data_IF_051330573810
#
_entry.id   IF_051330573810
#
_cell.length_a   1.000
_cell.length_b   1.000
_cell.length_c   1.000
_cell.angle_alpha   90.00
_cell.angle_beta   90.00
_cell.angle_gamma   90.00
#
_symmetry.space_group_name_H-M   'P 1'
#
loop_
_entity.id
_entity.type
_entity.pdbx_description
1 polymer ?
#
# COMPACT_ATOMS: atom_id res chain seq x y z
N UNK A 1 10.79 11.64 -6.69
CA UNK A 1 10.75 12.66 -5.26
C UNK A 1 11.22 12.06 -3.98
N UNK A 2 10.30 11.05 -3.38
CA UNK A 2 9.97 10.84 -2.35
C UNK A 2 11.21 9.78 -1.82
N UNK A 3 11.78 9.18 -3.28
CA UNK A 3 13.09 7.70 -3.00
C UNK A 3 14.24 8.84 -2.66
N UNK A 4 14.28 9.86 -3.04
CA UNK A 4 15.68 10.57 -2.98
C UNK A 4 15.82 11.48 -2.03
N UNK A 5 14.29 11.91 -1.02
CA UNK A 5 14.29 12.58 0.37
C UNK A 5 14.48 11.13 1.32
N UNK A 6 14.09 10.17 1.27
CA UNK A 6 14.09 9.06 2.19
C UNK A 6 15.87 8.94 2.53
N UNK A 7 16.29 8.68 1.30
CA UNK A 7 17.91 8.33 1.38
C UNK A 7 18.79 9.95 1.91
N UNK A 8 18.26 10.48 1.38
CA UNK A 8 18.91 11.83 2.01
C UNK A 8 18.95 12.34 3.30
N UNK A 9 17.43 11.71 4.10
CA UNK A 9 17.32 11.96 5.38
C UNK A 9 18.19 11.12 6.03
N UNK A 10 18.38 9.68 5.83
CA UNK A 10 19.04 8.74 5.92
C UNK A 10 20.51 9.27 6.50
N UNK A 11 20.80 9.65 5.07
CA UNK A 11 22.72 9.97 5.24
C UNK A 11 22.41 11.25 5.84
N UNK A 12 21.82 12.53 6.07
CA UNK A 12 21.98 13.49 6.70
C UNK A 12 21.70 12.74 8.69
N UNK A 13 20.55 11.49 8.94
CA UNK A 13 20.71 11.50 10.32
C UNK A 13 22.43 10.49 10.31
N UNK A 14 23.08 10.13 9.47
CA UNK A 14 23.77 8.82 9.84
C UNK A 14 25.18 9.40 10.20
N UNK A 15 25.43 10.55 8.96
CA UNK A 15 26.58 11.69 9.09
C UNK A 15 26.44 12.95 10.29
N UNK A 16 25.35 13.07 10.81
CA UNK A 16 25.75 14.63 11.77
C UNK A 16 25.29 13.89 13.20
N UNK A 17 25.97 14.50 13.94
CA UNK A 17 26.11 14.46 15.36
C UNK A 17 24.62 15.01 16.07
N UNK A 18 23.83 13.97 16.53
CA UNK A 18 22.65 14.55 17.18
C UNK A 18 21.18 14.55 16.42
N UNK A 19 21.35 13.85 14.81
CA UNK A 19 20.53 14.12 13.79
C UNK A 19 19.75 12.36 14.28
N UNK A 20 18.55 12.53 14.04
CA UNK A 20 17.95 11.12 14.18
C UNK A 20 16.94 10.94 12.83
N UNK A 21 16.30 9.74 12.33
CA UNK A 21 15.83 9.98 11.48
C UNK A 21 14.39 8.92 11.60
N UNK A 22 13.22 9.56 11.48
CA UNK A 22 12.21 8.65 12.31
C UNK A 22 11.27 8.21 10.73
N UNK A 23 11.73 7.02 10.21
CA UNK A 23 10.90 6.50 9.40
C UNK A 23 9.54 6.31 9.56
N UNK A 24 8.78 6.50 8.65
CA UNK A 24 7.27 6.56 8.97
C UNK A 24 6.85 5.45 7.85
N UNK A 25 7.09 4.41 7.35
CA UNK A 25 6.37 3.29 6.96
C UNK A 25 7.52 2.29 7.05
N UNK A 26 6.94 1.54 6.57
CA UNK A 26 7.81 -0.36 5.97
C UNK A 26 8.01 -0.90 7.44
N UNK A 27 8.79 -0.39 8.58
CA UNK A 27 8.67 -0.84 9.57
C UNK A 27 8.35 -1.29 10.92
N UNK A 28 8.64 -2.25 11.36
CA UNK A 28 7.43 -3.57 12.29
C UNK A 28 7.02 -2.39 13.14
N UNK A 29 7.59 -1.66 13.86
CA UNK A 29 7.59 -0.33 14.89
C UNK A 29 6.13 0.60 14.10
N UNK A 30 6.29 0.83 13.15
CA UNK A 30 5.32 1.56 12.25
C UNK A 30 3.64 0.95 12.08
N UNK A 31 3.65 -0.35 11.80
CA UNK A 31 3.18 -1.15 11.93
C UNK A 31 2.18 -1.47 13.24
N UNK A 32 3.32 -1.65 14.06
CA UNK A 32 2.83 -1.82 15.51
C UNK A 32 1.96 -0.50 16.06
N UNK A 33 2.60 1.24 16.14
CA UNK A 33 1.66 2.03 16.07
C UNK A 33 0.54 2.35 15.21
N UNK A 34 0.81 2.19 14.28
CA UNK A 34 -0.62 1.90 13.31
C UNK A 34 -1.57 1.02 13.36
N UNK A 35 -1.50 0.44 14.49
CA UNK A 35 -2.29 -1.33 14.62
C UNK A 35 -3.85 0.02 15.44
N UNK A 36 -3.37 0.71 15.75
CA UNK A 36 -4.45 1.01 16.72
C UNK A 36 -5.82 1.74 15.63
N UNK A 37 -5.24 2.13 14.29
CA UNK A 37 -6.25 2.25 13.30
C UNK A 37 -6.84 1.03 13.25
N UNK A 38 -6.70 -0.43 13.15
CA UNK A 38 -7.37 -1.37 13.50
C UNK A 38 -8.45 -2.28 14.44
N UNK A 39 -7.11 -1.71 15.28
CA UNK A 39 -8.15 -2.10 17.12
C UNK A 39 -9.83 -1.18 17.00
N UNK A 40 -9.59 0.32 16.76
CA UNK A 40 -11.01 1.03 16.80
C UNK A 40 -11.77 0.48 15.61
N UNK A 41 -11.23 0.53 14.77
CA UNK A 41 -12.22 -0.27 13.48
C UNK A 41 -12.88 -1.45 13.83
N UNK A 42 -11.96 -2.47 14.66
CA UNK A 42 -12.90 -3.31 14.69
C UNK A 42 -13.92 -3.28 15.92
N UNK A 43 -13.43 -2.61 17.33
CA UNK A 43 -14.00 -2.01 18.15
C UNK A 43 -15.33 -0.95 17.44
N UNK A 44 -15.22 -0.41 16.38
CA UNK A 44 -16.68 0.10 15.97
C UNK A 44 -17.36 -0.62 15.35
N UNK A 45 -16.90 -1.90 14.47
CA UNK A 45 -17.80 -2.65 14.00
C UNK A 45 -18.38 -3.78 14.86
N UNK A 46 -17.84 -4.03 15.76
CA UNK A 46 -18.61 -4.61 17.25
C UNK A 46 -19.37 -3.60 17.87
N UNK A 47 -19.85 -2.51 17.96
CA UNK A 47 -20.13 -1.61 18.31
C UNK A 47 -21.63 -1.48 17.88
N UNK A 48 -21.49 -1.85 16.41
CA UNK A 48 -22.71 -1.81 15.33
C UNK A 48 -22.80 -2.71 14.75
N UNK A 49 -22.42 -4.24 15.64
CA UNK A 49 -22.74 -5.49 15.19
C UNK A 49 -22.65 -5.42 13.46
N UNK A 50 -21.48 -5.23 12.98
CA UNK A 50 -20.98 -5.53 11.53
C UNK A 50 -19.74 -6.65 11.79
N UNK A 51 -20.34 -7.19 11.28
CA UNK A 51 -19.63 -8.41 10.98
C UNK A 51 -18.37 -8.41 9.07
N UNK A 52 -17.38 -8.00 9.12
CA UNK A 52 -16.55 -7.60 7.86
C UNK A 52 -16.65 -8.83 6.80
N UNK A 53 -16.93 -8.85 5.50
CA UNK A 53 -16.79 -9.64 4.72
C UNK A 53 -14.91 -9.32 4.35
N UNK A 54 -14.72 -8.55 3.94
CA UNK A 54 -13.74 -8.05 3.12
C UNK A 54 -13.22 -6.72 3.77
N UNK A 55 -11.36 -6.63 3.73
CA UNK A 55 -10.77 -5.85 3.79
C UNK A 55 -9.94 -5.33 3.29
N UNK A 56 -10.13 -4.00 2.91
CA UNK A 56 -9.70 -3.35 1.63
C UNK A 56 -8.52 -2.46 2.22
N UNK A 57 -7.30 -1.83 1.39
CA UNK A 57 -6.24 -1.07 2.03
C UNK A 57 -5.12 -0.98 1.00
N UNK A 58 -5.46 0.76 0.77
CA UNK A 58 -3.77 0.70 0.36
C UNK A 58 -2.79 0.59 0.49
N UNK A 59 -1.64 0.44 0.17
CA UNK A 59 -0.19 -0.33 0.20
C UNK A 59 0.79 0.05 -0.56
N UNK A 60 1.60 0.70 -0.07
CA UNK A 60 2.71 1.58 -0.73
C UNK A 60 4.46 0.65 0.02
N UNK A 61 4.75 1.26 1.57
CA UNK A 61 5.32 0.45 1.98
C UNK A 61 4.65 -0.46 3.11
N UNK A 62 3.46 -0.48 2.75
CA UNK A 62 2.71 -1.50 3.94
C UNK A 62 2.03 -0.92 5.14
N UNK A 63 2.44 -0.20 6.07
CA UNK A 63 2.70 0.55 7.26
C UNK A 63 1.13 0.30 7.50
N UNK A 64 0.32 1.55 6.60
CA UNK A 64 -1.16 1.96 6.83
C UNK A 64 -1.94 0.66 6.75
N UNK A 65 -2.09 -0.71 5.75
CA UNK A 65 -2.36 -1.68 5.74
C UNK A 65 -2.18 -2.77 6.62
N UNK A 66 -1.18 -2.89 6.92
CA UNK A 66 -0.57 -3.79 7.77
C UNK A 66 -1.16 -3.35 9.33
N UNK A 67 -0.89 -1.93 9.95
CA UNK A 67 -1.64 -1.52 10.90
C UNK A 67 -3.44 -1.75 10.87
N UNK A 68 -4.54 -1.30 9.99
CA UNK A 68 -5.64 -1.79 9.44
C UNK A 68 -6.12 -3.14 9.79
N UNK A 69 -5.16 -4.33 9.20
CA UNK A 69 -5.66 -5.20 9.14
C UNK A 69 -5.01 -6.19 10.16
N UNK A 70 -4.03 -5.89 11.32
CA UNK A 70 -3.25 -6.41 12.58
C UNK A 70 -4.18 -7.07 13.30
N UNK A 71 -5.79 -6.97 14.20
CA UNK A 71 -6.37 -7.32 14.82
C UNK A 71 -6.70 -8.44 14.27
N UNK A 72 -7.47 -8.08 12.71
CA UNK A 72 -7.96 -9.03 11.76
C UNK A 72 -7.20 -10.02 11.78
N UNK A 73 -6.19 -10.01 11.26
CA UNK A 73 -5.06 -11.03 11.05
C UNK A 73 -4.94 -11.94 12.16
N UNK A 74 -4.96 -11.14 13.09
CA UNK A 74 -4.85 -11.67 14.52
C UNK A 74 -5.82 -12.78 14.95
N UNK A 75 -7.08 -12.90 14.89
CA UNK A 75 -8.18 -13.74 14.88
C UNK A 75 -8.03 -14.65 13.56
N UNK A 76 -7.67 -14.29 12.54
CA UNK A 76 -7.48 -15.51 11.34
C UNK A 76 -6.12 -16.84 11.76
N UNK A 77 -5.03 -16.05 12.64
CA UNK A 77 -3.87 -16.76 12.91
C UNK A 77 -4.28 -17.39 14.26
N UNK A 78 -5.49 -17.35 14.89
CA UNK A 78 -5.93 -18.30 16.09
C UNK A 78 -7.05 -18.88 16.07
N UNK A 79 -7.18 -18.91 14.50
CA UNK A 79 -8.65 -19.81 13.97
C UNK A 79 -10.03 -19.31 14.43
N UNK A 80 -10.04 -17.69 14.55
CA UNK A 80 -11.29 -17.72 15.15
C UNK A 80 -12.33 -17.00 14.38
N UNK A 81 -11.46 -16.19 13.15
CA UNK A 81 -12.86 -15.96 12.02
C UNK A 81 -11.65 -15.94 10.51
N UNK A 82 -12.44 -15.61 9.69
CA UNK A 82 -11.67 -15.95 8.61
C UNK A 82 -12.13 -14.50 7.70
N UNK A 83 -11.30 -13.58 7.22
CA UNK A 83 -11.64 -12.59 6.63
C UNK A 83 -10.76 -12.70 4.89
N UNK A 84 -11.57 -12.17 3.96
CA UNK A 84 -10.60 -11.27 2.97
C UNK A 84 -10.20 -10.01 2.94
N UNK A 85 -8.77 -10.59 2.82
CA UNK A 85 -8.08 -8.76 2.80
C UNK A 85 -7.27 -8.70 1.51
N UNK A 86 -7.69 -7.57 1.06
CA UNK A 86 -7.00 -6.90 -0.11
C UNK A 86 -6.03 -6.01 -0.11
N UNK A 87 -4.93 -6.19 -0.36
CA UNK A 87 -3.89 -5.09 -0.85
C UNK A 87 -3.72 -4.60 -1.86
N UNK A 88 -4.20 -2.83 -2.04
CA UNK A 88 -4.49 -2.08 -3.28
C UNK A 88 -2.98 -1.34 -3.73
N UNK A 89 -2.21 -1.86 -4.51
CA UNK A 89 -0.98 -1.00 -5.26
C UNK A 89 -1.06 0.07 -6.01
N UNK A 90 -0.48 0.66 -6.65
CA UNK A 90 -0.42 1.35 -7.57
C UNK A 90 0.70 0.62 -9.07
N UNK A 91 -0.36 0.56 -10.38
CA UNK A 91 0.08 -0.31 -11.91
C UNK A 91 1.42 -0.01 -11.72
N UNK A 92 1.74 1.65 -11.16
CA UNK A 92 3.37 2.16 -11.61
C UNK A 92 4.34 1.92 -10.85
N UNK A 93 3.94 0.91 -9.46
CA UNK A 93 4.99 0.74 -8.42
C UNK A 93 4.47 -0.81 -7.70
N UNK A 94 4.38 -1.83 -8.31
CA UNK A 94 3.35 -3.41 -7.78
C UNK A 94 4.26 -4.18 -7.04
N UNK A 95 4.82 -3.36 -6.30
CA UNK A 95 5.83 -4.50 -5.43
C UNK A 95 4.97 -6.37 -4.94
N UNK A 96 3.98 -6.20 -4.79
CA UNK A 96 3.06 -7.02 -4.59
C UNK A 96 3.39 -8.22 -5.52
N UNK A 97 2.02 -7.64 -6.60
CA UNK A 97 1.81 -8.04 -7.99
C UNK A 97 3.00 -8.64 -8.89
N UNK A 98 3.95 -7.81 -9.01
CA UNK A 98 5.04 -8.50 -9.96
C UNK A 98 6.29 -8.16 -9.40
N UNK A 99 6.51 -7.67 -7.77
CA UNK A 99 7.81 -7.76 -7.26
C UNK A 99 8.42 -9.40 -6.92
N UNK A 100 9.50 -9.33 -6.23
CA UNK A 100 9.95 -11.00 -6.23
C UNK A 100 10.50 -10.93 -4.49
N UNK A 101 9.50 -12.21 -3.48
CA UNK A 101 9.99 -12.34 -2.41
C UNK A 101 11.64 -12.22 -2.38
N UNK A 102 11.87 -11.40 -1.41
CA UNK A 102 13.91 -11.50 -1.30
C UNK A 102 14.03 -10.62 -0.46
N UNK A 103 15.63 -10.69 0.04
CA UNK A 103 16.46 -9.52 0.82
C UNK A 103 16.50 -8.48 0.29
N UNK A 104 16.30 -7.58 0.67
CA UNK A 104 16.46 -6.20 0.08
C UNK A 104 16.93 -4.95 1.15
N UNK A 105 17.78 -4.21 0.56
CA UNK A 105 17.75 -3.21 1.58
C UNK A 105 16.40 -1.74 1.79
N UNK A 106 15.91 -1.56 2.75
CA UNK A 106 15.10 -0.12 3.07
C UNK A 106 15.31 0.84 2.72
N UNK A 107 16.66 1.57 2.32
CA UNK A 107 16.89 2.27 1.52
C UNK A 107 18.14 2.10 0.61
N UNK A 108 17.72 3.16 -0.53
CA UNK A 108 18.38 3.24 -1.96
C UNK A 108 20.17 3.74 -1.89
N UNK A 109 20.32 4.04 -0.49
CA UNK A 109 22.07 4.10 -0.02
C UNK A 109 22.24 2.68 0.82
N UNK A 110 21.88 1.93 1.00
CA UNK A 110 21.93 0.44 1.35
C UNK A 110 22.52 0.65 2.63
N UNK A 111 22.03 2.04 3.46
CA UNK A 111 22.43 2.15 5.09
C UNK A 111 21.63 1.17 6.33
N UNK A 112 20.67 1.09 5.75
CA UNK A 112 19.44 0.31 6.56
C UNK A 112 19.99 -0.90 6.06
N UNK A 113 19.47 -1.93 7.73
CA UNK A 113 19.65 -3.13 7.38
C UNK A 113 18.94 -3.95 6.18
N UNK A 114 19.43 -5.01 5.18
CA UNK A 114 18.35 -6.19 4.61
C UNK A 114 16.63 -6.49 5.48
N UNK A 115 16.28 -6.43 4.56
CA UNK A 115 14.85 -6.97 5.45
C UNK A 115 14.50 -8.00 3.98
N UNK A 116 13.65 -9.38 4.52
CA UNK A 116 12.96 -9.86 3.78
C UNK A 116 11.56 -9.11 3.17
N UNK A 117 11.48 -9.11 2.19
CA UNK A 117 10.56 -8.53 1.48
C UNK A 117 9.82 -8.17 0.09
N UNK A 118 8.53 -8.99 -0.49
CA UNK A 118 8.56 -8.28 -1.60
C UNK A 118 8.64 -7.28 -2.14
N UNK A 119 9.49 -7.33 -3.38
CA UNK A 119 10.48 -5.92 -3.69
C UNK A 119 10.63 -5.88 -5.20
N UNK A 120 10.73 -4.50 -5.38
CA UNK A 120 11.15 -4.36 -7.25
C UNK A 120 12.50 -4.31 -7.33
N UNK A 121 13.54 -4.20 -6.68
CA UNK A 121 14.81 -4.26 -6.21
C UNK A 121 15.24 -2.69 -5.47
N UNK A 122 16.19 -2.35 -4.96
CA UNK A 122 16.51 -1.10 -4.17
C UNK A 122 16.90 0.00 -4.96
N UNK A 123 17.43 -0.24 -6.42
CA UNK A 123 17.45 0.71 -7.39
C UNK A 123 16.31 1.01 -8.64
N UNK A 124 15.28 0.50 -8.14
CA UNK A 124 13.64 0.40 -8.55
C UNK A 124 13.36 1.92 -8.74
N UNK A 125 13.25 2.85 -9.64
CA UNK A 125 13.02 4.43 -9.82
C UNK A 125 10.95 4.06 -10.00
N UNK A 126 10.25 3.51 -9.33
CA UNK A 126 8.69 4.29 -9.72
C UNK A 126 8.60 5.34 -10.59
N UNK A 127 7.93 5.15 -11.65
CA UNK A 127 7.33 6.08 -12.39
C UNK A 127 6.51 7.16 -11.98
N UNK A 128 6.77 8.76 -12.29
CA UNK A 128 5.85 9.64 -11.66
C UNK A 128 4.19 9.60 -11.55
N UNK A 129 3.61 9.38 -10.21
CA UNK A 129 2.24 9.50 -10.08
C UNK A 129 1.98 10.08 -8.63
N UNK A 130 0.65 10.56 -8.78
CA UNK A 130 0.10 11.41 -7.95
C UNK A 130 -0.29 10.74 -6.26
N UNK A 131 -0.27 9.42 -6.37
CA UNK A 131 -0.03 8.66 -5.05
C UNK A 131 1.36 8.69 -4.54
N UNK A 132 1.95 9.59 -4.02
CA UNK A 132 3.33 10.06 -3.50
C UNK A 132 3.62 8.86 -2.36
N UNK A 133 3.02 8.64 -1.88
CA UNK A 133 2.58 7.75 -0.48
C UNK A 133 2.90 6.40 -0.89
N UNK A 134 2.30 5.69 -2.10
CA UNK A 134 2.62 4.70 -2.35
C UNK A 134 3.87 4.37 -3.22
N UNK A 135 4.56 5.12 -4.00
CA UNK A 135 5.70 4.85 -4.42
C UNK A 135 7.07 4.43 -3.40
N UNK A 136 6.91 3.22 -3.83
CA UNK A 136 7.86 2.55 -2.63
C UNK A 136 8.09 1.11 -3.12
N UNK A 137 9.06 1.08 -3.49
CA UNK A 137 9.71 -0.30 -4.15
C UNK A 137 9.56 -1.41 -3.70
N UNK A 138 9.44 -1.94 -2.12
CA UNK A 138 9.52 -2.92 -1.35
C UNK A 138 8.15 -2.92 0.18
N UNK A 139 8.17 -3.67 -0.06
CA UNK A 139 6.94 -3.95 0.59
C UNK A 139 7.38 -4.50 2.53
N UNK A 140 6.52 -3.74 3.36
CA UNK A 140 6.99 -4.35 4.54
C UNK A 140 7.05 -5.63 5.05
N UNK A 141 8.16 -6.32 5.77
CA UNK A 141 8.08 -7.86 6.04
C UNK A 141 7.13 -8.22 6.43
N UNK A 142 6.13 -7.88 7.33
CA UNK A 142 4.93 -8.55 7.89
C UNK A 142 3.79 -8.56 6.55
N UNK A 143 3.70 -7.82 6.04
CA UNK A 143 2.75 -8.00 5.25
C UNK A 143 3.05 -8.37 4.30
N UNK A 144 4.33 -8.27 3.45
CA UNK A 144 4.96 -9.74 2.75
C UNK A 144 5.29 -11.10 3.22
N UNK A 145 5.22 -11.68 4.43
CA UNK A 145 4.96 -12.45 4.53
C UNK A 145 3.72 -13.46 4.89
N UNK A 146 2.86 -12.17 4.94
CA UNK A 146 1.31 -12.50 4.98
C UNK A 146 0.87 -12.76 3.84
N UNK A 147 0.80 -12.01 2.73
CA UNK A 147 1.05 -12.20 1.23
C UNK A 147 1.05 -13.20 0.77
N UNK A 148 2.95 -13.77 1.09
CA UNK A 148 3.43 -14.91 0.86
C UNK A 148 2.98 -16.34 1.11
N UNK A 149 2.32 -16.21 2.59
CA UNK A 149 1.65 -17.41 3.19
C UNK A 149 0.12 -17.39 2.66
N UNK A 150 -0.40 -16.41 2.21
CA UNK A 150 -1.60 -16.46 1.35
C UNK A 150 -2.68 -16.05 2.47
N UNK A 151 -2.60 -15.19 3.33
CA UNK A 151 -3.57 -14.42 4.21
C UNK A 151 -4.20 -13.32 3.48
N UNK A 152 -3.73 -12.78 2.50
CA UNK A 152 -4.24 -11.62 1.98
C UNK A 152 -3.79 -12.00 0.46
N UNK A 153 -4.55 -10.83 -0.20
CA UNK A 153 -4.58 -10.91 -2.16
C UNK A 153 -3.73 -9.19 -2.55
N UNK A 154 -3.44 -9.34 -3.30
CA UNK A 154 -3.37 -7.77 -3.90
C UNK A 154 -3.58 -7.87 -5.04
N UNK A 155 -3.34 -6.49 -4.77
CA UNK A 155 -4.15 -5.76 -6.73
C UNK A 155 -3.10 -4.67 -7.04
N UNK A 156 -3.27 -4.40 -8.25
CA UNK A 156 -2.94 -2.83 -8.79
C UNK A 156 -3.59 -2.24 -9.70
N UNK A 157 -3.89 -1.25 -9.65
CA UNK A 157 -4.84 -0.21 -10.26
C UNK A 157 -4.32 1.07 -10.60
N UNK A 158 -4.37 1.41 -11.90
CA UNK A 158 -3.87 2.42 -12.76
C UNK A 158 -4.07 3.72 -12.03
N UNK A 159 -3.29 4.80 -12.25
CA UNK A 159 -4.01 6.67 -11.49
C UNK A 159 -5.48 6.91 -12.11
N UNK A 160 -5.76 6.52 -12.88
CA UNK A 160 -7.09 7.46 -14.14
C UNK A 160 -8.00 6.62 -13.66
N UNK A 161 -8.30 5.76 -13.24
CA UNK A 161 -9.15 4.71 -12.50
C UNK A 161 -9.53 4.59 -11.17
N UNK A 162 -8.03 5.47 -10.77
CA UNK A 162 -8.05 5.75 -9.03
C UNK A 162 -8.51 6.84 -9.26
N UNK A 163 -8.60 7.88 -9.70
CA UNK A 163 -10.02 9.69 -9.92
C UNK A 163 -10.96 8.90 -9.98
N UNK A 164 -11.26 8.41 -11.55
CA UNK A 164 -12.42 8.09 -11.60
C UNK A 164 -13.21 7.77 -10.26
N UNK A 165 -12.67 6.20 -9.29
CA UNK A 165 -13.37 5.84 -8.21
C UNK A 165 -13.14 7.12 -7.14
N UNK A 166 -12.03 8.26 -6.88
CA UNK A 166 -12.16 9.29 -6.86
C UNK A 166 -13.18 10.12 -6.26
N UNK A 167 -12.97 10.49 -7.92
CA UNK A 167 -14.74 11.80 -8.02
C UNK A 167 -15.83 10.91 -7.84
N UNK A 168 -16.05 9.76 -7.96
CA UNK A 168 -17.35 8.78 -7.61
C UNK A 168 -17.50 9.12 -6.43
N UNK A 169 -16.78 8.58 -5.73
CA UNK A 169 -17.21 8.04 -4.12
C UNK A 169 -16.85 9.81 -3.70
N UNK A 170 -16.59 10.98 -3.95
CA UNK A 170 -17.09 12.12 -3.28
C UNK A 170 -18.08 12.78 -3.78
N UNK A 171 -18.65 12.44 -5.09
CA UNK A 171 -19.88 12.54 -5.53
C UNK A 171 -21.13 11.79 -4.89
N UNK A 172 -20.79 10.64 -3.83
CA UNK A 172 -21.98 9.73 -3.35
C UNK A 172 -21.90 10.16 -1.86
N UNK A 173 -20.71 10.18 -1.11
CA UNK A 173 -20.04 10.37 0.11
C UNK A 173 -20.14 12.26 0.53
N UNK A 174 -19.56 12.85 -0.12
CA UNK A 174 -19.44 13.92 0.27
C UNK A 174 -18.10 14.37 0.61
N UNK A 175 -17.14 13.32 0.48
CA UNK A 175 -15.80 13.34 1.24
C UNK A 175 -14.92 13.07 -0.14
N UNK A 176 -14.11 13.91 -0.54
CA UNK A 176 -12.97 14.11 -1.26
C UNK A 176 -11.75 13.29 -0.96
N UNK A 177 -11.18 11.96 -1.18
CA UNK A 177 -10.13 11.29 -0.66
C UNK A 177 -9.28 11.90 -1.30
N UNK A 178 -7.54 11.48 -0.67
CA UNK A 178 -6.51 11.14 -0.99
C UNK A 178 -6.31 10.52 -2.04
N UNK A 179 -5.79 10.23 -3.54
CA UNK A 179 -5.19 9.42 -4.49
C UNK A 179 -4.93 7.73 -3.60
N UNK A 180 -4.04 8.12 -3.05
CA UNK A 180 -3.64 6.99 -1.68
C UNK A 180 -5.15 6.07 -1.53
N UNK A 181 -5.82 6.42 -0.81
CA UNK A 181 -6.77 6.08 -0.20
C UNK A 181 -7.86 5.66 -1.53
N UNK A 182 -7.96 6.43 -2.18
CA UNK A 182 -9.12 6.16 -3.98
C UNK A 182 -8.42 4.48 -4.55
N UNK A 183 -7.41 4.31 -4.24
CA UNK A 183 -6.65 3.12 -4.67
C UNK A 183 -7.46 1.78 -3.98
N UNK A 184 -8.08 1.85 -2.53
CA UNK A 184 -8.55 0.86 -1.95
C UNK A 184 -10.25 1.07 -2.08
N UNK A 185 -10.71 3.14 -2.70
CA UNK A 185 -12.67 2.97 -3.07
C UNK A 185 -12.01 2.19 -4.51
N UNK A 186 -11.45 2.49 -5.64
CA UNK A 186 -11.30 1.52 -6.71
C UNK A 186 -11.82 -0.09 -6.90
N UNK A 187 -10.96 -0.76 -5.78
CA UNK A 187 -11.04 -1.76 -5.50
C UNK A 187 -12.53 -2.14 -4.83
N UNK A 188 -12.36 -1.52 -3.95
CA UNK A 188 -14.28 -1.40 -3.23
C UNK A 188 -15.74 -1.23 -4.08
N UNK A 189 -15.26 -0.49 -5.03
CA UNK A 189 -16.47 -0.53 -6.38
C UNK A 189 -16.90 -1.33 -6.88
N UNK A 190 -15.17 -2.21 -7.00
CA UNK A 190 -15.30 -3.25 -8.42
C UNK A 190 -15.99 -4.53 -7.70
N UNK A 191 -15.61 -4.72 -5.93
CA UNK A 191 -16.11 -5.41 -5.05
C UNK A 191 -17.53 -5.47 -5.02
N UNK A 192 -18.66 -3.98 -4.76
CA UNK A 192 -19.44 -3.66 -4.77
C UNK A 192 -20.02 -3.86 -5.85
N UNK A 193 -20.00 -3.61 -7.06
CA UNK A 193 -20.15 -4.18 -8.57
C UNK A 193 -20.76 -6.02 -8.77
N UNK A 194 -19.52 -6.68 -8.14
CA UNK A 194 -19.93 -8.15 -8.39
C UNK A 194 -20.91 -8.35 -7.04
N UNK A 195 -20.94 -7.76 -5.96
CA UNK A 195 -21.93 -8.00 -4.87
C UNK A 195 -23.22 -7.54 -5.70
N UNK A 196 -23.63 -6.86 -5.96
CA UNK A 196 -24.72 -6.45 -6.60
C UNK A 196 -24.96 -7.66 -8.07
N UNK A 197 -23.94 -7.76 -8.58
CA UNK A 197 -24.21 -8.60 -9.98
C UNK A 197 -24.87 -10.26 -9.31
N UNK A 198 -23.56 -10.64 -8.06
CA UNK A 198 -24.36 -12.00 -7.54
C UNK A 198 -25.73 -12.20 -6.68
N UNK A 199 -26.15 -11.49 -6.53
CA UNK A 199 -27.05 -11.02 -5.22
C UNK A 199 -26.28 -11.10 -4.20
N UNK A 200 -25.36 -11.29 -3.80
CA UNK A 200 -24.50 -11.59 -1.97
C UNK A 200 -24.69 -9.96 -1.59
N UNK A 201 -25.26 -10.08 0.23
CA UNK A 201 -24.71 -9.38 0.67
C UNK A 201 -23.42 -9.29 1.40
N UNK A 202 -22.59 -8.36 0.93
CA UNK A 202 -21.30 -8.35 2.19
C UNK A 202 -20.95 -7.14 2.50
N UNK A 203 -20.62 -6.98 3.90
CA UNK A 203 -19.59 -5.73 4.51
C UNK A 203 -18.14 -5.53 3.78
N UNK A 204 -18.21 -4.49 3.42
CA UNK A 204 -16.83 -3.86 2.95
C UNK A 204 -16.04 -3.15 3.69
N UNK A 205 -15.08 -3.12 4.12
CA UNK A 205 -14.12 -2.35 5.22
C UNK A 205 -13.24 -1.62 4.51
N UNK A 206 -13.16 -0.35 4.31
CA UNK A 206 -11.95 0.11 3.29
C UNK A 206 -11.53 1.44 4.61
N UNK A 207 -10.11 1.46 3.94
CA UNK A 207 -8.91 2.42 5.03
C UNK A 207 -8.90 3.70 4.27
N UNK A 208 -9.42 4.46 4.95
CA UNK A 208 -9.85 6.12 4.30
C UNK A 208 -8.91 6.52 4.48
N UNK A 209 -7.70 6.69 3.98
CA UNK A 209 -6.66 7.51 4.58
C UNK A 209 -5.62 8.06 5.03
N UNK A 210 -6.70 9.47 4.38
CA UNK A 210 -6.20 10.92 3.91
C UNK A 210 -7.42 11.50 3.15
N UNK A 211 -7.17 12.68 3.07
CA UNK A 211 -8.05 13.93 2.25
C UNK A 211 -7.60 14.55 0.83
N UNK A 212 -8.01 14.47 -0.13
CA UNK A 212 -7.46 14.70 -1.55
C UNK A 212 -7.21 16.37 -1.72
N UNK A 213 -7.92 17.18 -0.22
CA UNK A 213 -7.87 18.68 -0.79
C UNK A 213 -6.14 18.98 -0.75
N UNK A 214 -5.36 18.46 -0.81
CA UNK A 214 -4.13 18.79 -1.14
C UNK A 214 -3.83 18.29 -2.41
N UNK A 215 -4.79 17.51 -2.78
CA UNK A 215 -4.58 17.10 -4.15
C UNK A 215 -4.90 17.24 -5.74
N UNK A 216 -5.48 18.72 -5.20
CA UNK A 216 -6.05 19.45 -6.41
C UNK A 216 -5.87 19.82 -7.65
N UNK A 217 -4.24 19.87 -7.99
CA UNK A 217 -3.69 19.84 -8.97
C UNK A 217 -3.62 18.33 -9.90
N UNK A 218 -3.54 17.38 -9.57
CA UNK A 218 -3.76 15.83 -9.68
C UNK A 218 -5.21 16.07 -10.46
N UNK A 219 -6.31 15.77 -9.20
CA UNK A 219 -7.71 16.27 -9.87
C UNK A 219 -8.02 17.02 -11.09
N UNK A 220 -7.38 18.39 -11.04
CA UNK A 220 -7.08 18.92 -12.09
C UNK A 220 -7.08 18.91 -13.59
N UNK A 221 -5.38 17.44 -13.36
CA UNK A 221 -5.32 16.93 -14.74
C UNK A 221 -6.04 15.96 -14.82
N UNK A 222 -6.36 15.18 -14.02
CA UNK A 222 -7.65 14.08 -14.51
C UNK A 222 -8.63 14.75 -15.38
N UNK A 223 -9.11 16.22 -14.88
CA UNK A 223 -10.48 16.38 -15.47
C UNK A 223 -9.92 17.11 -16.65
N UNK A 224 -8.82 17.56 -16.86
CA UNK A 224 -8.44 18.30 -17.77
C UNK A 224 -7.84 17.04 -19.64
N UNK A 225 -8.43 15.76 -18.92
CA UNK A 225 -7.79 14.54 -19.50
C UNK A 225 -6.22 14.85 -20.21
N UNK A 226 -5.47 15.11 -18.93
CA UNK A 226 -4.19 15.11 -19.22
C UNK A 226 -2.57 14.28 -18.43
N UNK A 227 -4.07 13.81 -17.59
CA UNK A 227 -3.42 12.45 -16.40
C UNK A 227 -3.24 11.17 -17.50
N UNK A 228 -2.17 10.74 -17.16
CA UNK A 228 -1.67 8.99 -17.84
C UNK A 228 -0.93 8.61 -17.20
N UNK A 229 -1.45 7.18 -17.55
CA UNK A 229 -0.88 5.93 -16.94
C UNK A 229 0.33 5.55 -16.86
N UNK A 230 0.99 5.15 -16.01
CA UNK A 230 2.52 4.25 -16.20
C UNK A 230 2.83 3.29 -15.52
N UNK A 231 2.50 2.17 -16.59
CA UNK A 231 3.05 0.62 -16.52
C UNK A 231 4.67 0.05 -16.12
N UNK A 232 5.33 0.10 -15.08
CA UNK A 232 6.51 -0.38 -15.57
C UNK A 232 6.91 -1.63 -16.58
N UNK A 233 7.62 -1.61 -17.63
CA UNK A 233 8.03 -2.72 -18.16
C UNK A 233 8.36 -4.10 -17.85
N UNK A 234 8.55 -4.83 -18.42
CA UNK A 234 9.94 -6.16 -17.91
C UNK A 234 10.89 -6.14 -18.06
N UNK A 235 11.55 -5.35 -18.85
CA UNK A 235 12.73 -4.60 -18.78
C UNK A 235 13.11 -3.99 -17.53
N UNK A 236 11.96 -2.88 -17.26
CA UNK A 236 12.09 -1.89 -15.84
C UNK A 236 12.04 -2.98 -14.65
N UNK A 237 11.77 -4.10 -14.71
CA UNK A 237 11.78 -4.82 -13.92
C UNK A 237 13.09 -5.65 -13.34
N UNK A 238 13.23 -6.10 -14.77
CA UNK A 238 14.49 -6.84 -14.36
C UNK A 238 15.49 -5.56 -14.22
N UNK A 239 15.73 -4.64 -14.51
CA UNK A 239 16.78 -4.10 -13.97
C UNK A 239 16.71 -3.42 -12.12
N UNK A 240 15.59 -3.06 -11.57
CA UNK A 240 15.18 -3.74 -10.58
C UNK A 240 15.61 -4.43 -10.15
N UNK A 241 15.57 -5.65 -10.16
CA UNK A 241 15.94 -6.84 -9.89
C UNK A 241 17.16 -7.55 -9.96
N UNK A 242 18.25 -6.66 -10.78
CA UNK A 242 19.32 -6.90 -11.23
C UNK A 242 19.99 -5.79 -9.50
N UNK A 243 19.82 -5.15 -9.11
CA UNK A 243 19.85 -4.40 -7.82
C UNK A 243 19.85 -5.15 -6.36
N UNK A 244 19.09 -6.25 -6.11
CA UNK A 244 19.40 -7.23 -5.28
C UNK A 244 20.14 -7.67 -4.54
N UNK A 245 20.33 -7.58 -3.56
CA UNK A 245 21.32 -8.29 -3.39
C UNK A 245 21.83 -9.72 -3.18
N UNK A 246 22.52 -10.56 -3.92
CA UNK A 246 23.04 -11.88 -4.27
C UNK A 246 23.93 -12.64 -2.98
N UNK A 247 23.34 -13.68 -2.61
CA UNK A 247 24.19 -14.51 -1.47
C UNK A 247 23.07 -15.97 -1.46
N UNK A 248 23.99 -16.46 -1.09
CA UNK A 248 23.20 -17.54 -0.91
C UNK A 248 21.81 -18.02 -0.12
N UNK A 249 20.96 -18.53 -0.82
CA UNK A 249 19.53 -18.50 0.28
C UNK A 249 18.69 -16.98 0.18
N UNK A 250 19.03 -16.18 -1.10
CA UNK A 250 18.29 -15.05 -1.69
C UNK A 250 17.86 -15.31 -3.04
N UNK A 251 17.61 -16.67 -3.19
CA UNK A 251 17.21 -16.65 -4.85
C UNK A 251 15.94 -16.43 -5.19
#
# INVERSE_FOLDING_TARGET
>A
MLFRSISEAVEAAASREGYRYVLGSVLNQVLLHQSIIGLETMAALEKYHIKPDTIIGCAGGGSNLGGLISPFVGQMLRGEADYRIIAVEPASCPSLTRGVFRYDFCDTGKICPMAKMYTLGNGFIPSANHAGGLRYYGMSSIVSQLYHDGYLEARSVEQTAVFEAAELFARCEGILPAPESSHAIRVAIDEAVKCRESGEAKNIVIGLTGTGYFDMVAYGKFNDGTMTDTIPTDEDLQRGFATIPSFPGNE
#
